data_IF_949725441592
#
_entry.id   IF_949725441592
#
_cell.length_a   1.000
_cell.length_b   1.000
_cell.length_c   1.000
_cell.angle_alpha   90.00
_cell.angle_beta   90.00
_cell.angle_gamma   90.00
#
_symmetry.space_group_name_H-M   'P 1'
#
loop_
_entity.id
_entity.type
_entity.pdbx_description
1 polymer ?
#
# COMPACT_ATOMS: atom_id res chain seq x y z
N UNK A 1 -8.90 34.21 -32.07
CA UNK A 1 -10.05 32.54 -31.87
C UNK A 1 -9.09 31.29 -31.77
N UNK A 2 -8.47 31.03 -30.83
CA UNK A 2 -7.61 29.74 -30.52
C UNK A 2 -8.56 28.76 -30.38
N UNK A 3 -8.97 27.75 -31.10
CA UNK A 3 -9.08 26.59 -30.82
C UNK A 3 -8.33 25.78 -29.93
N UNK A 4 -8.80 25.71 -28.55
CA UNK A 4 -8.36 24.84 -27.15
C UNK A 4 -8.67 23.51 -27.66
N UNK A 5 -8.06 22.66 -27.66
CA UNK A 5 -7.35 21.37 -28.29
C UNK A 5 -7.77 21.15 -26.47
N UNK A 6 -8.95 20.26 -26.78
CA UNK A 6 -10.13 19.30 -25.59
C UNK A 6 -8.99 18.13 -25.41
N UNK A 7 -8.20 17.63 -24.23
CA UNK A 7 -7.91 16.22 -24.45
C UNK A 7 -8.40 15.30 -25.27
N UNK A 8 -8.04 14.49 -25.57
CA UNK A 8 -8.73 13.40 -26.40
C UNK A 8 -8.63 12.09 -25.56
N UNK A 9 -9.17 11.60 -24.38
CA UNK A 9 -9.35 10.43 -23.35
C UNK A 9 -8.54 9.38 -23.97
N UNK A 10 -7.83 8.83 -23.68
CA UNK A 10 -7.58 7.15 -24.08
C UNK A 10 -8.10 6.36 -22.52
N UNK A 11 -8.82 5.30 -23.27
CA UNK A 11 -9.99 4.78 -22.45
C UNK A 11 -9.01 3.72 -21.25
N UNK A 12 -8.18 4.00 -20.68
CA UNK A 12 -8.23 3.17 -20.14
C UNK A 12 -8.27 2.72 -18.66
N UNK A 13 -8.87 1.58 -19.33
CA UNK A 13 -9.97 0.26 -18.51
C UNK A 13 -9.93 0.26 -16.66
N UNK A 14 -10.65 0.51 -16.22
CA UNK A 14 -10.68 0.38 -14.78
C UNK A 14 -10.98 -1.08 -14.72
N UNK A 15 -10.32 -1.76 -14.43
CA UNK A 15 -10.36 -3.01 -13.86
C UNK A 15 -11.42 -2.75 -12.50
N UNK A 16 -12.37 -4.25 -12.24
CA UNK A 16 -13.08 -4.04 -11.35
C UNK A 16 -12.57 -4.09 -9.96
N UNK A 17 -11.37 -4.36 -10.30
CA UNK A 17 -10.55 -5.17 -8.95
C UNK A 17 -9.56 -3.42 -8.56
N UNK A 18 -9.16 -2.82 -8.93
CA UNK A 18 -8.36 -1.57 -8.97
C UNK A 18 -9.26 -0.30 -9.54
N UNK A 19 -9.11 0.52 -8.15
CA UNK A 19 -9.77 2.25 -8.76
C UNK A 19 -8.41 3.25 -8.96
N UNK A 20 -8.01 3.10 -10.26
CA UNK A 20 -6.80 3.85 -10.24
C UNK A 20 -7.31 5.27 -10.56
N UNK A 21 -6.51 6.74 -9.71
CA UNK A 21 -6.64 7.69 -10.13
C UNK A 21 -5.47 9.07 -10.27
N UNK A 22 -5.15 9.24 -11.27
CA UNK A 22 -4.22 9.61 -11.55
C UNK A 22 -4.13 11.38 -11.85
N UNK A 23 -5.13 11.89 -11.37
CA UNK A 23 -5.37 13.41 -11.00
C UNK A 23 -6.66 13.68 -10.66
N UNK A 24 -6.69 14.88 -9.75
CA UNK A 24 -7.71 15.24 -9.16
C UNK A 24 -9.24 15.41 -9.56
N UNK A 25 -9.10 15.48 -10.47
CA UNK A 25 -10.39 15.39 -11.45
C UNK A 25 -11.30 13.60 -11.25
N UNK A 26 -10.64 13.00 -10.94
CA UNK A 26 -11.23 11.64 -10.68
C UNK A 26 -11.62 11.49 -9.16
N UNK A 27 -11.04 12.55 -8.17
CA UNK A 27 -10.96 11.99 -6.87
C UNK A 27 -13.12 12.19 -6.54
N UNK A 28 -13.67 12.63 -7.32
CA UNK A 28 -15.33 12.55 -7.21
C UNK A 28 -15.33 10.71 -7.76
N UNK A 29 -14.85 10.06 -8.38
CA UNK A 29 -15.41 8.88 -8.55
C UNK A 29 -14.89 7.97 -7.26
N UNK A 30 -14.24 7.97 -6.65
CA UNK A 30 -13.52 7.42 -5.65
C UNK A 30 -14.37 8.03 -4.26
N UNK A 31 -14.72 9.30 -4.50
CA UNK A 31 -15.60 9.38 -2.82
C UNK A 31 -16.50 8.39 -3.11
N UNK A 32 -17.46 8.32 -4.68
CA UNK A 32 -18.66 7.98 -4.91
C UNK A 32 -18.52 6.04 -4.59
N UNK A 33 -17.34 5.77 -5.23
CA UNK A 33 -17.53 4.11 -4.56
C UNK A 33 -16.97 3.91 -3.25
N UNK A 34 -16.33 4.96 -2.65
CA UNK A 34 -16.00 4.87 -1.12
C UNK A 34 -17.54 4.84 -0.28
N UNK A 35 -18.71 5.76 -0.34
CA UNK A 35 -19.71 6.08 -0.37
C UNK A 35 -20.33 4.17 -0.69
N UNK A 36 -20.56 4.07 -1.45
CA UNK A 36 -21.06 2.94 -2.37
C UNK A 36 -20.61 1.38 -1.95
N UNK A 37 -19.37 1.64 -1.41
CA UNK A 37 -18.66 0.21 -0.26
C UNK A 37 -19.42 0.57 1.21
N UNK A 38 -19.21 1.79 1.86
CA UNK A 38 -20.04 2.40 2.82
C UNK A 38 -21.33 1.67 3.13
N UNK A 39 -22.22 2.12 1.96
CA UNK A 39 -23.70 1.56 1.69
C UNK A 39 -23.84 0.03 2.56
N UNK A 40 -22.72 -0.97 1.45
CA UNK A 40 -22.95 -2.25 1.23
C UNK A 40 -22.18 -3.37 2.28
N UNK A 41 -21.21 -2.36 3.03
CA UNK A 41 -20.02 -3.37 3.81
C UNK A 41 -21.01 -3.55 5.23
N UNK A 42 -20.87 -4.71 5.74
CA UNK A 42 -21.14 -5.16 6.87
C UNK A 42 -20.66 -5.95 7.93
N UNK A 43 -20.28 -5.19 8.88
CA UNK A 43 -19.14 -6.25 9.75
C UNK A 43 -19.81 -7.26 11.09
N UNK A 44 -19.21 -8.61 11.05
CA UNK A 44 -19.91 -9.10 12.33
C UNK A 44 -18.75 -9.55 13.16
N UNK A 45 -18.96 -9.67 14.61
CA UNK A 45 -18.13 -10.11 15.60
C UNK A 45 -19.25 -11.62 15.55
N UNK A 46 -18.72 -12.55 15.43
CA UNK A 46 -19.46 -13.72 15.77
C UNK A 46 -18.37 -14.88 16.53
N UNK A 47 -19.14 -15.51 17.44
CA UNK A 47 -18.62 -16.75 18.39
C UNK A 47 -18.08 -17.75 17.25
N UNK A 48 -16.67 -18.05 17.23
CA UNK A 48 -15.98 -18.99 16.14
C UNK A 48 -16.72 -20.32 15.94
N UNK A 49 -17.88 -20.50 16.92
CA UNK A 49 -18.70 -22.00 17.01
C UNK A 49 -20.22 -21.63 16.10
N UNK A 50 -20.36 -20.35 15.68
CA UNK A 50 -21.33 -19.71 14.87
C UNK A 50 -20.80 -19.42 13.64
N UNK A 51 -19.44 -19.47 13.44
CA UNK A 51 -19.13 -19.45 11.85
C UNK A 51 -18.60 -21.17 11.75
N UNK A 52 -19.11 -21.20 9.90
CA UNK A 52 -18.68 -22.83 9.13
C UNK A 52 -18.35 -21.90 7.71
N UNK A 53 -17.40 -22.56 7.53
CA UNK A 53 -16.98 -23.20 6.16
C UNK A 53 -17.99 -24.02 5.62
N UNK A 54 -18.55 -24.22 4.35
CA UNK A 54 -19.17 -25.51 4.06
C UNK A 54 -18.53 -24.94 2.34
N UNK A 55 -18.49 -26.95 1.97
CA UNK A 55 -17.84 -27.03 0.90
C UNK A 55 -18.97 -26.13 -0.69
N UNK A 56 -18.10 -25.77 -1.97
CA UNK A 56 -19.39 -25.51 -2.96
C UNK A 56 -18.56 -26.05 -4.14
N UNK A 57 -19.25 -25.54 -5.37
CA UNK A 57 -18.63 -27.37 -6.06
C UNK A 57 -17.27 -27.13 -6.86
N UNK A 58 -16.94 -25.29 -6.55
CA UNK A 58 -15.48 -24.80 -7.13
C UNK A 58 -14.80 -24.24 -5.70
N UNK A 59 -15.21 -24.48 -4.58
CA UNK A 59 -14.16 -23.52 -3.63
C UNK A 59 -15.12 -23.93 -2.20
N UNK A 60 -14.57 -22.70 -1.60
CA UNK A 60 -15.48 -23.09 -0.02
C UNK A 60 -15.65 -22.01 0.24
N UNK A 61 -17.66 -21.82 1.04
CA UNK A 61 -18.18 -20.50 1.42
C UNK A 61 -17.81 -20.46 2.95
N UNK A 62 -18.08 -19.18 3.18
CA UNK A 62 -17.78 -19.11 4.70
C UNK A 62 -19.75 -18.51 5.16
N UNK A 63 -20.26 -19.29 6.03
CA UNK A 63 -20.91 -19.07 6.32
C UNK A 63 -21.25 -18.78 7.92
N UNK A 64 -22.10 -17.66 8.35
CA UNK A 64 -22.09 -17.37 9.53
C UNK A 64 -23.64 -17.14 10.18
N UNK A 65 -23.92 -18.02 11.14
CA UNK A 65 -25.01 -18.10 11.60
C UNK A 65 -26.25 -16.53 11.41
N UNK A 66 -27.45 -17.21 11.37
CA UNK A 66 -28.54 -16.05 11.32
C UNK A 66 -28.21 -14.47 10.58
N UNK A 67 -26.93 -15.17 9.57
CA UNK A 67 -26.46 -13.74 8.85
C UNK A 67 -26.46 -13.84 7.27
N UNK A 68 -25.90 -15.61 7.07
CA UNK A 68 -25.66 -16.25 5.63
C UNK A 68 -24.39 -16.29 5.07
N UNK A 69 -24.69 -16.66 3.54
CA UNK A 69 -23.44 -17.14 2.66
C UNK A 69 -22.68 -16.09 2.64
N UNK A 70 -20.99 -16.57 2.36
CA UNK A 70 -20.54 -15.48 1.45
C UNK A 70 -19.41 -15.97 1.32
N UNK A 71 -19.16 -15.71 0.14
CA UNK A 71 -17.92 -16.30 -1.11
C UNK A 71 -16.44 -15.81 -0.57
N UNK A 72 -15.42 -15.98 -0.33
CA UNK A 72 -14.31 -15.98 0.60
C UNK A 72 -13.21 -15.13 -0.48
N UNK A 73 -13.22 -14.19 0.18
CA UNK A 73 -11.32 -13.52 -0.59
C UNK A 73 -10.12 -14.15 -0.91
N UNK A 74 -9.87 -14.20 -1.86
CA UNK A 74 -7.93 -14.49 -1.33
C UNK A 74 -6.95 -14.19 -0.01
N UNK A 75 -7.57 -12.59 0.22
CA UNK A 75 -6.98 -12.64 1.13
C UNK A 75 -7.95 -12.92 2.56
N UNK A 76 -8.93 -13.14 3.03
CA UNK A 76 -9.47 -13.81 3.79
C UNK A 76 -9.15 -15.91 3.84
N UNK A 77 -8.94 -15.99 2.89
CA UNK A 77 -8.32 -17.45 2.84
C UNK A 77 -7.20 -17.44 3.76
N UNK A 78 -5.91 -16.29 3.33
CA UNK A 78 -4.59 -16.79 3.60
C UNK A 78 -5.23 -15.92 5.31
N UNK A 79 -5.90 -15.38 5.62
CA UNK A 79 -6.58 -14.90 7.37
C UNK A 79 -6.53 -15.77 7.72
N UNK A 80 -7.62 -16.76 6.94
CA UNK A 80 -7.93 -18.13 7.56
C UNK A 80 -7.16 -19.23 8.11
N UNK A 81 -6.33 -19.43 7.18
CA UNK A 81 -4.74 -20.32 7.03
C UNK A 81 -3.83 -19.94 8.18
N UNK A 82 -3.82 -18.63 8.16
CA UNK A 82 -2.69 -18.22 9.20
C UNK A 82 -3.33 -17.79 10.41
N UNK A 83 -4.75 -17.54 10.77
CA UNK A 83 -5.36 -17.83 12.16
C UNK A 83 -5.29 -19.09 12.95
N UNK A 84 -5.58 -20.00 11.96
CA UNK A 84 -5.78 -21.60 12.36
C UNK A 84 -4.08 -22.27 12.27
N UNK A 85 -3.17 -21.49 12.24
CA UNK A 85 -1.95 -22.73 11.48
C UNK A 85 -2.16 -23.34 10.89
N UNK A 86 -2.30 -23.70 9.78
CA UNK A 86 -2.73 -23.90 8.35
C UNK A 86 -2.12 -24.00 7.51
N UNK A 87 -0.78 -24.71 6.76
CA UNK A 87 0.09 -24.12 6.59
C UNK A 87 -0.47 -23.80 5.02
N UNK A 88 -0.33 -22.38 4.64
CA UNK A 88 -0.69 -22.03 2.96
C UNK A 88 -0.75 -23.08 1.86
N UNK A 89 0.58 -23.56 1.72
CA UNK A 89 0.75 -24.11 0.90
C UNK A 89 -0.28 -25.61 0.56
N UNK A 90 -0.92 -26.15 2.01
CA UNK A 90 -1.24 -27.16 2.03
C UNK A 90 -2.88 -26.70 1.88
N UNK A 91 -3.38 -25.47 2.51
CA UNK A 91 -4.33 -24.68 1.93
C UNK A 91 -5.38 -24.90 0.98
N UNK A 92 -3.85 -24.34 0.43
CA UNK A 92 -4.18 -24.44 -1.33
C UNK A 92 -4.56 -25.04 -1.85
N UNK A 93 -3.72 -26.40 -1.79
CA UNK A 93 -3.92 -27.63 -2.34
C UNK A 93 -5.46 -28.01 -2.17
N UNK A 94 -6.02 -28.23 -0.51
CA UNK A 94 -7.08 -29.13 -0.58
C UNK A 94 -8.01 -28.09 -0.97
N UNK A 95 -8.07 -26.17 -1.15
CA UNK A 95 -8.98 -25.82 -1.76
C UNK A 95 -8.92 -26.44 -3.45
N UNK A 96 -8.24 -26.77 -3.68
CA UNK A 96 -8.53 -27.06 -5.25
C UNK A 96 -8.93 -28.40 -5.77
N UNK A 97 -8.13 -29.41 -5.00
CA UNK A 97 -8.40 -30.41 -5.00
C UNK A 97 -9.19 -31.49 -3.95
N UNK A 98 -9.55 -30.87 -2.90
CA UNK A 98 -10.44 -31.58 -1.91
C UNK A 98 -11.21 -30.56 -1.01
N UNK A 99 -12.30 -29.90 -1.42
CA UNK A 99 -12.79 -28.70 -0.47
C UNK A 99 -13.86 -28.85 0.64
N UNK A 100 -14.32 -30.05 0.94
CA UNK A 100 -15.01 -30.90 1.73
C UNK A 100 -13.60 -31.13 2.81
N UNK A 101 -12.05 -31.37 2.50
CA UNK A 101 -11.54 -31.78 3.92
C UNK A 101 -11.10 -30.70 4.00
N UNK A 102 -11.45 -29.62 3.31
CA UNK A 102 -10.48 -28.23 3.79
C UNK A 102 -11.51 -27.80 5.22
N UNK A 103 -13.14 -27.78 4.44
CA UNK A 103 -13.68 -27.13 4.82
C UNK A 103 -13.65 -27.69 6.47
N UNK A 104 -14.07 -29.33 6.67
CA UNK A 104 -13.94 -29.90 8.15
C UNK A 104 -12.31 -29.53 8.65
N UNK A 105 -11.73 -29.73 8.29
CA UNK A 105 -10.41 -28.93 8.75
C UNK A 105 -10.56 -27.16 9.77
N UNK A 106 -10.78 -26.85 8.65
CA UNK A 106 -11.24 -25.00 8.98
C UNK A 106 -12.17 -25.61 10.15
N UNK A 107 -13.27 -26.13 10.04
CA UNK A 107 -14.26 -26.28 11.47
C UNK A 107 -13.87 -27.00 12.10
N UNK A 108 -12.70 -27.72 12.12
CA UNK A 108 -12.08 -27.82 13.63
C UNK A 108 -11.73 -27.63 14.53
N UNK A 109 -10.63 -26.73 13.76
CA UNK A 109 -9.90 -25.69 14.43
C UNK A 109 -10.99 -24.44 15.08
N UNK A 110 -12.21 -23.89 14.36
CA UNK A 110 -12.92 -22.68 14.02
C UNK A 110 -13.04 -23.08 16.08
N UNK A 111 -13.58 -24.42 16.32
CA UNK A 111 -14.61 -24.67 17.26
C UNK A 111 -13.60 -24.48 18.80
N UNK A 112 -12.53 -24.41 18.89
CA UNK A 112 -11.54 -23.67 19.67
C UNK A 112 -10.94 -22.80 19.67
N UNK A 113 -11.35 -21.34 18.92
CA UNK A 113 -10.86 -20.07 18.59
C UNK A 113 -11.80 -19.47 19.09
N UNK A 114 -11.39 -17.96 19.61
CA UNK A 114 -11.86 -16.74 20.21
C UNK A 114 -12.46 -16.33 19.22
N UNK A 115 -13.56 -15.19 19.31
CA UNK A 115 -14.43 -14.87 18.61
C UNK A 115 -13.55 -13.75 17.11
N UNK A 116 -14.30 -14.19 16.01
CA UNK A 116 -13.66 -13.26 14.73
C UNK A 116 -14.59 -11.94 14.30
N UNK A 117 -13.80 -11.28 14.23
CA UNK A 117 -14.18 -10.02 13.30
C UNK A 117 -14.26 -10.44 11.79
N UNK A 118 -15.23 -10.77 11.22
CA UNK A 118 -15.67 -10.74 9.92
C UNK A 118 -15.98 -9.64 9.23
N UNK A 119 -15.02 -9.02 8.21
CA UNK A 119 -15.53 -7.96 7.18
C UNK A 119 -16.33 -8.58 6.35
N UNK A 120 -17.56 -7.69 5.65
CA UNK A 120 -17.87 -8.11 4.23
C UNK A 120 -17.94 -7.15 3.50
N UNK A 121 -18.31 -7.38 2.44
CA UNK A 121 -18.15 -6.14 1.05
C UNK A 121 -19.09 -7.11 -0.42
N UNK A 122 -19.98 -6.27 -0.78
CA UNK A 122 -20.55 -7.12 -1.81
C UNK A 122 -21.04 -8.61 -1.77
N UNK A 123 -21.60 -9.18 -0.63
CA UNK A 123 -21.24 -10.16 -0.32
C UNK A 123 -20.30 -11.58 -0.23
N UNK A 124 -19.04 -10.99 -0.39
CA UNK A 124 -17.86 -11.47 -0.30
C UNK A 124 -17.57 -11.16 1.55
N UNK A 125 -16.94 -12.62 1.61
CA UNK A 125 -16.44 -12.22 3.16
C UNK A 125 -14.62 -11.61 3.03
N UNK A 126 -14.34 -10.89 3.10
CA UNK A 126 -13.15 -9.56 2.73
C UNK A 126 -11.87 -9.68 3.73
N UNK A 127 -12.48 -10.12 5.05
CA UNK A 127 -11.35 -10.27 6.51
C UNK A 127 -11.78 -11.19 7.22
N UNK A 128 -11.17 -11.77 7.99
CA UNK A 128 -11.12 -13.04 9.09
C UNK A 128 -9.85 -12.22 9.93
N UNK A 129 -10.60 -11.88 11.36
CA UNK A 129 -9.59 -10.79 12.42
C UNK A 129 -10.04 -10.90 13.18
N UNK A 130 -9.30 -10.89 14.42
CA UNK A 130 -9.21 -10.86 15.90
C UNK A 130 -10.62 -9.98 16.09
N UNK A 131 -11.53 -10.28 17.09
CA UNK A 131 -12.50 -9.06 18.57
C UNK A 131 -12.40 -8.06 18.56
N UNK A 132 -10.27 -7.76 18.72
CA UNK A 132 -9.64 -6.65 19.06
C UNK A 132 -9.19 -6.31 17.93
N UNK A 133 -9.63 -6.27 16.80
CA UNK A 133 -9.01 -4.96 15.58
C UNK A 133 -9.41 -4.09 15.74
N UNK A 134 -9.17 -3.23 15.62
CA UNK A 134 -9.48 -1.47 15.36
C UNK A 134 -9.71 -1.52 14.15
N UNK A 135 -10.61 -1.33 13.44
CA UNK A 135 -11.07 -1.27 12.10
C UNK A 135 -10.96 0.60 12.25
N UNK A 136 -10.39 1.16 11.08
CA UNK A 136 -9.82 2.04 10.42
C UNK A 136 -10.40 2.07 8.70
N UNK A 137 -11.29 2.55 8.58
CA UNK A 137 -12.41 2.39 7.55
C UNK A 137 -11.25 3.56 6.28
N UNK A 138 -11.26 2.45 5.09
CA UNK A 138 -10.86 3.78 3.95
C UNK A 138 -11.69 5.12 3.68
N UNK A 139 -13.08 5.20 3.50
CA UNK A 139 -13.99 6.14 3.19
C UNK A 139 -13.67 7.08 4.27
N UNK A 140 -13.46 6.95 5.96
CA UNK A 140 -13.15 7.97 7.23
C UNK A 140 -11.63 8.38 6.76
N UNK A 141 -10.83 7.56 6.38
CA UNK A 141 -9.47 7.66 5.95
C UNK A 141 -9.62 9.29 4.75
N UNK A 142 -10.11 8.85 3.42
CA UNK A 142 -10.13 9.38 2.49
C UNK A 142 -11.35 10.95 2.55
N UNK A 143 -12.08 10.93 3.51
CA UNK A 143 -13.16 12.05 3.71
C UNK A 143 -12.11 12.81 4.88
N UNK A 144 -11.37 12.49 5.87
CA UNK A 144 -10.52 13.10 6.98
C UNK A 144 -9.22 13.69 5.73
N UNK A 145 -8.90 13.18 4.82
CA UNK A 145 -7.36 13.60 4.08
C UNK A 145 -8.10 14.48 3.05
N UNK A 146 -9.43 14.17 2.57
CA UNK A 146 -10.01 15.79 1.81
C UNK A 146 -9.92 17.35 2.51
N UNK A 147 -10.59 17.05 3.81
CA UNK A 147 -10.95 17.66 4.73
C UNK A 147 -9.47 18.66 5.10
N UNK A 148 -8.60 17.91 5.36
CA UNK A 148 -7.30 18.02 5.92
C UNK A 148 -6.54 19.00 4.75
N UNK A 149 -6.81 18.75 3.83
CA UNK A 149 -5.67 18.90 2.45
C UNK A 149 -6.75 20.32 1.94
N UNK A 150 -7.77 20.06 1.65
CA UNK A 150 -8.81 21.36 2.10
C UNK A 150 -8.44 22.63 2.82
N UNK A 151 -7.96 22.29 3.62
CA UNK A 151 -7.32 23.76 4.91
C UNK A 151 -6.21 23.88 4.91
N UNK A 152 -5.01 22.94 4.10
CA UNK A 152 -3.39 23.31 3.78
C UNK A 152 -3.28 23.61 2.88
N UNK A 153 -2.07 24.03 2.92
CA UNK A 153 -0.88 23.97 1.65
C UNK A 153 -1.21 22.49 0.35
N UNK A 154 -1.93 21.48 0.48
CA UNK A 154 -1.77 20.21 -0.06
C UNK A 154 -2.74 20.48 -1.27
N UNK A 155 -2.03 19.04 -2.43
CA UNK A 155 -3.29 19.33 -3.07
C UNK A 155 -3.09 17.43 -3.40
N UNK A 156 -4.00 16.78 -3.54
CA UNK A 156 -4.14 15.43 -4.38
C UNK A 156 -3.61 15.80 -5.69
N UNK A 157 -2.30 14.66 -5.49
CA UNK A 157 -1.76 13.88 -6.73
C UNK A 157 -2.27 13.06 -7.30
N UNK A 158 -2.49 11.76 -6.47
CA UNK A 158 -2.36 10.95 -7.04
C UNK A 158 -3.59 10.01 -5.58
N UNK A 159 -4.46 9.11 -6.25
CA UNK A 159 -5.31 8.13 -5.31
C UNK A 159 -5.52 6.84 -5.87
N UNK A 160 -5.38 5.89 -5.46
CA UNK A 160 -5.61 4.15 -5.84
C UNK A 160 -6.43 3.65 -4.76
N UNK A 161 -7.78 2.98 -5.30
CA UNK A 161 -8.29 2.36 -4.38
C UNK A 161 -7.98 1.28 -4.55
N UNK A 162 -7.43 -0.21 -3.64
CA UNK A 162 -7.44 -1.63 -4.58
C UNK A 162 -8.19 -2.60 -3.37
N UNK A 163 -8.77 -4.16 -3.75
CA UNK A 163 -9.24 -4.74 -2.88
C UNK A 163 -8.48 -4.48 -1.66
N UNK A 164 -7.32 -4.16 -1.41
CA UNK A 164 -6.62 -4.40 -0.48
C UNK A 164 -6.04 -3.21 0.80
N UNK A 165 -5.88 -2.37 -0.31
CA UNK A 165 -5.16 -1.06 0.00
C UNK A 165 -6.13 0.34 -0.39
N UNK A 166 -6.06 1.32 0.54
CA UNK A 166 -5.67 3.00 -0.05
C UNK A 166 -4.82 3.57 -0.36
N UNK A 167 -4.45 3.82 -1.13
CA UNK A 167 -3.18 5.09 -1.18
C UNK A 167 -4.08 6.29 -1.86
N UNK A 168 -3.26 7.71 -0.77
CA UNK A 168 -3.40 8.60 -0.90
C UNK A 168 -2.32 9.49 -0.97
N UNK A 169 -1.52 10.02 -2.07
CA UNK A 169 -0.53 10.76 -2.46
C UNK A 169 -0.73 12.67 -2.24
N UNK A 170 -0.35 13.50 -1.54
CA UNK A 170 -0.55 14.67 -1.98
C UNK A 170 0.75 15.51 -2.03
N UNK A 171 0.54 16.53 -2.35
CA UNK A 171 1.59 17.77 -2.60
C UNK A 171 1.41 18.93 -2.39
N UNK A 172 2.63 19.49 -1.61
CA UNK A 172 3.06 20.86 -1.17
C UNK A 172 2.40 21.83 -2.19
N UNK A 173 1.72 22.51 -2.23
CA UNK A 173 1.07 23.61 -3.27
C UNK A 173 2.81 24.46 -2.98
N UNK A 174 3.53 24.89 -1.99
CA UNK A 174 4.49 25.95 -1.67
C UNK A 174 5.94 25.52 -1.10
N UNK A 175 6.06 24.40 -1.17
CA UNK A 175 7.22 23.73 -0.64
C UNK A 175 7.99 22.86 -1.49
N UNK A 176 8.85 23.59 -2.17
CA UNK A 176 9.74 23.04 -3.54
C UNK A 176 11.09 23.55 -3.64
N UNK A 177 12.06 22.50 -4.11
CA UNK A 177 13.76 22.95 -3.82
C UNK A 177 14.07 22.03 -5.46
N UNK A 178 15.09 23.11 -5.62
CA UNK A 178 15.49 22.27 -7.19
C UNK A 178 16.87 21.60 -6.74
N UNK A 179 16.83 20.66 -7.38
CA UNK A 179 18.32 19.61 -7.09
C UNK A 179 19.47 19.99 -7.84
N UNK A 180 19.27 20.11 -9.30
CA UNK A 180 19.48 20.76 -10.48
C UNK A 180 19.27 21.60 -11.22
N UNK A 181 19.83 22.46 -11.91
CA UNK A 181 19.46 23.51 -12.82
C UNK A 181 17.89 22.79 -13.48
N UNK A 182 17.00 23.28 -13.87
CA UNK A 182 15.58 22.88 -14.04
C UNK A 182 14.73 21.43 -13.64
N UNK A 183 15.45 20.76 -12.37
CA UNK A 183 15.38 19.41 -11.89
C UNK A 183 14.51 20.15 -10.58
N UNK A 184 13.22 20.18 -10.22
CA UNK A 184 12.49 20.66 -9.19
C UNK A 184 11.79 19.56 -8.45
N UNK A 185 11.89 19.48 -7.17
CA UNK A 185 11.19 18.26 -6.70
C UNK A 185 10.18 19.34 -5.73
N UNK A 186 8.95 18.74 -5.60
CA UNK A 186 7.88 19.17 -4.63
C UNK A 186 7.94 18.31 -2.82
N UNK A 187 7.81 18.83 -2.23
CA UNK A 187 7.89 18.00 -0.51
C UNK A 187 6.05 17.59 -1.12
N UNK A 188 5.74 16.36 -0.37
CA UNK A 188 4.61 15.87 -0.13
C UNK A 188 4.43 14.80 1.17
N UNK A 189 3.48 13.84 0.70
CA UNK A 189 3.10 13.19 1.95
C UNK A 189 2.42 11.69 0.99
N UNK A 190 2.76 10.55 1.26
CA UNK A 190 1.33 9.58 1.10
C UNK A 190 0.54 8.67 2.25
N UNK A 191 -0.63 9.05 2.83
CA UNK A 191 -1.05 8.34 3.40
C UNK A 191 -1.54 6.94 2.96
N UNK A 192 -1.22 5.99 3.50
CA UNK A 192 -1.61 4.13 3.22
C UNK A 192 -2.82 3.65 4.42
N UNK A 193 -3.47 3.24 3.69
CA UNK A 193 -4.52 2.63 5.01
C UNK A 193 -4.91 0.78 4.33
N UNK A 194 -5.26 0.10 5.50
CA UNK A 194 -6.13 -1.32 5.08
C UNK A 194 -7.12 -1.66 6.01
N UNK A 195 -8.25 -1.74 5.61
CA UNK A 195 -9.36 -1.90 6.41
C UNK A 195 -9.49 -3.10 6.51
N UNK A 196 -8.57 -3.87 6.13
CA UNK A 196 -8.38 -5.84 6.17
C UNK A 196 -7.32 -6.36 6.81
N UNK A 197 -6.59 -5.03 7.82
CA UNK A 197 -5.67 -6.01 8.80
C UNK A 197 -4.06 -6.37 7.58
N UNK A 198 -4.37 -5.84 6.41
CA UNK A 198 -3.02 -6.54 5.99
C UNK A 198 -1.48 -5.17 6.40
N UNK A 199 -1.97 -4.18 6.71
CA UNK A 199 -0.95 -3.15 7.03
C UNK A 199 -1.65 -2.23 8.18
N UNK A 200 -0.67 -1.27 9.10
CA UNK A 200 -1.04 -0.30 9.74
C UNK A 200 -1.81 1.00 9.07
N UNK A 201 -2.23 1.75 9.22
CA UNK A 201 -2.62 2.81 8.89
C UNK A 201 -1.19 3.62 8.91
N UNK A 202 -0.63 4.68 8.17
CA UNK A 202 0.30 4.67 7.81
C UNK A 202 0.27 6.27 6.84
N UNK A 203 1.14 7.48 7.61
CA UNK A 203 1.54 8.70 6.71
C UNK A 203 3.32 8.55 6.77
N UNK A 204 3.14 8.79 5.32
CA UNK A 204 5.06 8.54 5.20
C UNK A 204 5.14 9.60 4.40
N UNK A 205 6.02 10.81 5.03
CA UNK A 205 6.93 11.67 3.65
C UNK A 205 7.31 11.01 1.88
N UNK A 206 6.47 11.89 1.38
CA UNK A 206 6.90 11.45 -0.01
C UNK A 206 7.40 13.12 -1.06
N UNK A 207 7.72 12.49 -2.33
CA UNK A 207 8.84 13.93 -2.82
C UNK A 207 7.87 13.36 -4.23
N UNK A 208 7.40 14.56 -4.90
CA UNK A 208 7.63 14.66 -6.08
C UNK A 208 8.66 15.30 -7.05
N UNK A 209 9.00 14.52 -7.89
CA UNK A 209 10.07 15.03 -8.74
C UNK A 209 9.22 15.66 -9.95
N UNK A 210 8.89 17.34 -10.21
CA UNK A 210 8.52 17.56 -11.28
C UNK A 210 8.35 17.51 -12.51
N UNK A 211 9.90 17.02 -13.57
CA UNK A 211 10.40 17.05 -14.55
C UNK A 211 9.48 15.91 -15.14
N UNK A 212 9.51 14.59 -14.34
CA UNK A 212 9.03 12.98 -14.69
C UNK A 212 7.72 12.87 -14.28
N UNK A 213 7.26 14.17 -12.73
CA UNK A 213 6.37 13.19 -12.29
C UNK A 213 6.57 11.85 -11.51
N UNK A 214 7.73 12.00 -11.04
CA UNK A 214 7.63 10.77 -10.79
C UNK A 214 7.87 10.80 -9.02
N UNK A 215 7.25 9.72 -8.26
CA UNK A 215 7.57 9.80 -6.33
C UNK A 215 8.93 9.07 -6.21
N UNK A 216 8.96 9.52 -4.80
CA UNK A 216 9.90 8.88 -4.06
C UNK A 216 9.07 8.97 -2.36
N UNK A 217 8.97 8.00 -2.00
CA UNK A 217 8.64 7.52 -0.17
C UNK A 217 9.43 7.70 0.57
N UNK A 218 9.63 8.66 1.79
CA UNK A 218 10.93 8.44 2.86
C UNK A 218 10.57 7.85 3.69
N UNK A 219 10.41 6.66 4.46
CA UNK A 219 9.51 5.90 5.23
C UNK A 219 9.90 6.57 6.69
N UNK A 220 11.53 6.82 6.77
CA UNK A 220 11.92 6.69 8.48
C UNK A 220 11.45 8.10 9.21
N UNK A 221 10.89 9.04 8.56
CA UNK A 221 10.09 9.76 9.06
C UNK A 221 8.43 9.55 8.87
N UNK A 222 8.21 8.80 8.57
CA UNK A 222 6.66 8.32 8.30
C UNK A 222 6.15 8.08 9.98
N UNK A 223 4.95 8.26 10.52
CA UNK A 223 4.05 7.85 11.56
C UNK A 223 3.30 6.87 10.98
N UNK A 224 2.92 5.87 12.15
CA UNK A 224 2.25 4.50 11.81
C UNK A 224 1.22 4.25 13.13
N UNK A 225 -0.08 3.81 12.71
CA UNK A 225 -0.94 3.74 13.55
C UNK A 225 -1.25 2.35 13.88
N UNK A 226 -1.36 1.52 14.93
CA UNK A 226 -1.82 -0.18 15.15
C UNK A 226 -3.00 -0.06 14.87
N UNK A 227 -3.64 -0.94 14.09
CA UNK A 227 -5.28 -1.59 14.13
C UNK A 227 -5.34 -2.79 15.48
N UNK A 228 -5.26 -1.76 16.58
CA UNK A 228 -5.04 -2.51 18.06
C UNK A 228 -6.00 -1.69 18.62
N UNK A 229 -7.35 -2.19 19.28
CA UNK A 229 -8.62 -1.51 19.67
C UNK A 229 -9.10 -2.49 20.87
N UNK A 230 -9.67 -2.00 21.94
CA UNK A 230 -10.32 -2.71 22.48
C UNK A 230 -11.36 -3.92 22.35
N UNK A 231 -11.79 -4.78 22.97
CA UNK A 231 -12.69 -5.70 22.56
C UNK A 231 -14.05 -5.05 22.71
N UNK A 232 -14.50 -5.67 21.85
CA UNK A 232 -15.61 -5.32 21.32
C UNK A 232 -16.97 -6.33 21.97
N UNK A 233 -17.56 -6.35 22.26
CA UNK A 233 -19.01 -7.10 22.44
C UNK A 233 -19.57 -8.21 21.44
N UNK A 234 -20.70 -9.03 21.50
CA UNK A 234 -20.63 -9.75 20.18
C UNK A 234 -22.11 -9.04 19.88
N UNK A 235 -22.38 -9.08 18.45
CA UNK A 235 -23.17 -8.84 17.79
C UNK A 235 -23.32 -7.81 16.57
N UNK A 236 -24.37 -7.54 16.21
CA UNK A 236 -24.30 -6.45 14.91
C UNK A 236 -24.02 -5.43 15.37
N UNK A 237 -23.25 -4.50 14.93
CA UNK A 237 -22.79 -3.00 15.15
C UNK A 237 -23.64 -2.14 14.78
N UNK A 238 -24.18 -1.08 14.85
CA UNK A 238 -25.20 -0.23 14.41
C UNK A 238 -24.12 0.81 13.80
N UNK A 239 -24.41 1.29 12.79
CA UNK A 239 -23.72 2.20 12.14
C UNK A 239 -23.05 3.57 13.17
N UNK A 240 -24.17 3.96 13.91
CA UNK A 240 -23.87 5.54 14.49
C UNK A 240 -22.83 4.41 15.88
N UNK A 241 -22.72 3.40 16.37
CA UNK A 241 -21.83 3.03 17.51
C UNK A 241 -20.15 3.10 16.91
N UNK A 242 -20.21 2.57 15.40
CA UNK A 242 -18.96 2.26 14.68
C UNK A 242 -18.60 4.03 14.33
N UNK A 243 -19.37 4.36 14.09
CA UNK A 243 -18.89 5.94 14.14
C UNK A 243 -18.49 7.17 15.34
N UNK A 244 -19.13 6.30 16.72
CA UNK A 244 -18.71 7.42 17.47
C UNK A 244 -17.86 6.92 18.00
N UNK A 245 -17.14 5.11 17.89
CA UNK A 245 -15.93 4.61 18.54
C UNK A 245 -15.41 5.29 17.18
N UNK A 246 -15.32 5.41 16.30
CA UNK A 246 -13.98 5.89 15.24
C UNK A 246 -13.35 7.87 15.30
N UNK A 247 -14.43 7.86 16.08
CA UNK A 247 -14.05 9.87 16.54
C UNK A 247 -12.52 9.82 16.83
N UNK A 248 -11.84 9.36 17.88
CA UNK A 248 -11.24 9.35 18.45
C UNK A 248 -10.07 8.57 17.99
N UNK A 249 -10.18 7.78 16.66
CA UNK A 249 -9.53 7.18 15.56
C UNK A 249 -8.84 8.40 14.94
N UNK A 250 -9.92 9.39 14.11
CA UNK A 250 -10.37 10.12 13.06
C UNK A 250 -9.23 11.43 14.16
N UNK A 251 -9.44 11.64 14.84
CA UNK A 251 -8.67 12.74 15.63
C UNK A 251 -7.14 12.26 15.95
N UNK A 252 -6.77 11.58 16.20
CA UNK A 252 -5.37 10.63 16.24
C UNK A 252 -4.86 10.25 14.30
N UNK A 253 -5.61 10.34 13.58
CA UNK A 253 -5.50 10.21 12.34
C UNK A 253 -5.23 11.64 11.48
N UNK A 254 -5.47 12.59 11.91
CA UNK A 254 -5.55 13.86 11.57
C UNK A 254 -4.28 14.61 12.33
N UNK A 255 -4.57 14.46 13.57
CA UNK A 255 -2.69 14.85 14.24
C UNK A 255 -1.66 14.23 13.58
N UNK A 256 -1.94 12.96 13.13
CA UNK A 256 -0.50 12.39 12.64
C UNK A 256 -0.68 13.19 11.02
N UNK A 257 -1.24 13.33 9.84
CA UNK A 257 -1.27 13.64 9.29
C UNK A 257 -0.55 15.43 9.27
N UNK A 258 -1.36 16.14 10.31
CA UNK A 258 -0.81 17.77 10.12
C UNK A 258 0.73 17.86 11.21
N UNK A 259 1.26 16.53 11.89
CA UNK A 259 2.10 16.33 12.36
C UNK A 259 3.52 16.27 11.04
N UNK A 260 3.24 14.91 10.07
CA UNK A 260 3.74 14.71 8.92
C UNK A 260 4.09 16.12 8.04
N UNK A 261 2.76 16.97 7.87
CA UNK A 261 2.93 17.68 7.24
C UNK A 261 3.84 18.60 7.64
N UNK A 262 3.94 19.00 9.10
CA UNK A 262 4.52 20.27 9.85
C UNK A 262 6.11 19.71 9.89
N UNK A 263 6.30 18.57 10.41
CA UNK A 263 7.31 17.92 10.42
C UNK A 263 8.12 18.29 9.16
N UNK A 264 9.26 19.06 9.57
CA UNK A 264 10.53 19.09 8.35
C UNK A 264 11.55 18.35 7.98
N UNK A 265 11.28 17.02 7.44
CA UNK A 265 12.08 16.23 7.06
C UNK A 265 12.63 16.76 5.55
N UNK A 266 11.75 17.09 4.67
CA UNK A 266 12.12 17.75 3.61
C UNK A 266 13.76 18.30 3.29
N UNK A 267 13.69 19.40 3.72
CA UNK A 267 15.11 20.03 3.63
C UNK A 267 16.13 18.92 4.00
N UNK A 268 16.13 18.11 4.55
CA UNK A 268 16.97 16.92 5.01
C UNK A 268 17.13 15.90 3.82
N UNK A 269 15.70 15.66 3.37
CA UNK A 269 15.85 14.79 2.31
C UNK A 269 16.46 15.94 0.55
N UNK A 270 16.32 16.95 0.44
CA UNK A 270 16.73 18.01 -0.44
C UNK A 270 18.80 18.01 -0.14
N UNK A 271 18.89 18.00 1.01
CA UNK A 271 20.25 17.37 1.21
C UNK A 271 20.63 16.29 0.47
N UNK A 272 20.13 15.10 0.83
CA UNK A 272 20.53 13.76 0.44
C UNK A 272 20.95 13.90 -0.50
N UNK A 273 19.57 14.45 -1.41
CA UNK A 273 19.43 14.07 -3.04
C UNK A 273 20.13 15.13 -3.58
N UNK A 274 20.65 16.34 -3.17
CA UNK A 274 21.55 17.03 -3.75
C UNK A 274 22.94 16.58 -3.88
N UNK A 275 23.27 15.25 -2.21
CA UNK A 275 24.90 14.76 -2.32
C UNK A 275 24.60 13.55 -3.19
N UNK A 276 23.74 13.14 -3.43
CA UNK A 276 23.14 11.90 -4.64
C UNK A 276 23.39 12.23 -5.55
N UNK A 277 22.94 13.90 -6.15
CA UNK A 277 23.19 13.97 -7.43
C UNK A 277 25.10 14.42 -8.25
N UNK A 278 25.57 14.23 -6.84
CA UNK A 278 27.17 14.99 -6.65
C UNK A 278 28.07 13.10 -6.59
N UNK A 279 27.25 12.27 -6.39
CA UNK A 279 27.87 11.16 -6.16
C UNK A 279 27.69 10.22 -7.22
N UNK A 280 28.99 10.01 -7.98
CA UNK A 280 29.61 9.15 -9.49
C UNK A 280 29.09 7.60 -9.40
N UNK A 281 28.50 6.70 -10.71
CA UNK A 281 28.78 5.70 -10.56
C UNK A 281 29.65 5.28 -11.33
N UNK A 282 30.70 4.80 -10.63
CA UNK A 282 31.84 3.91 -11.83
C UNK A 282 31.57 2.87 -12.58
N UNK A 283 30.17 1.87 -11.99
CA UNK A 283 30.17 0.66 -12.40
C UNK A 283 28.91 0.77 -12.93
N UNK A 284 28.16 1.19 -13.36
CA UNK A 284 26.74 1.15 -13.69
C UNK A 284 25.40 -0.83 -13.71
N UNK A 285 26.46 -1.81 -14.85
CA UNK A 285 25.84 -2.91 -14.39
C UNK A 285 26.20 -3.46 -13.36
N UNK A 286 27.20 -2.90 -12.58
CA UNK A 286 27.45 -4.19 -11.32
C UNK A 286 26.72 -3.48 -10.21
N UNK A 287 26.39 -1.92 -9.70
CA UNK A 287 25.57 -1.20 -9.27
C UNK A 287 24.09 -1.50 -9.11
N UNK A 288 23.71 -1.65 -10.46
CA UNK A 288 22.32 -1.82 -10.33
C UNK A 288 21.86 -3.19 -10.38
N UNK A 289 22.98 -4.31 -10.61
CA UNK A 289 22.61 -5.73 -10.18
C UNK A 289 22.82 -5.84 -8.55
N UNK A 290 23.68 -4.90 -8.07
CA UNK A 290 23.15 -5.21 -6.56
C UNK A 290 22.69 -4.65 -5.91
N UNK A 291 22.04 -3.91 -6.46
CA UNK A 291 20.79 -2.84 -5.76
C UNK A 291 19.38 -4.34 -6.08
N UNK A 292 19.85 -4.62 -7.09
CA UNK A 292 18.79 -5.56 -7.36
C UNK A 292 18.15 -6.68 -6.57
N UNK A 293 19.72 -7.22 -6.41
CA UNK A 293 19.79 -8.01 -5.04
C UNK A 293 19.22 -7.77 -3.92
N UNK A 294 19.47 -6.49 -3.69
CA UNK A 294 19.72 -6.10 -2.26
C UNK A 294 17.81 -5.36 -1.67
N UNK A 295 17.65 -4.82 -3.06
CA UNK A 295 16.25 -4.27 -2.44
C UNK A 295 15.16 -5.63 -3.30
N UNK A 296 15.58 -6.45 -4.06
CA UNK A 296 15.03 -7.32 -4.44
C UNK A 296 13.38 -7.20 -5.36
N UNK A 297 14.21 -6.62 -6.64
CA UNK A 297 14.02 -6.08 -7.88
C UNK A 297 13.60 -7.65 -8.63
N UNK A 298 12.25 -7.98 -9.49
CA UNK A 298 12.83 -8.80 -10.30
C UNK A 298 13.52 -8.34 -11.60
N UNK A 299 13.72 -9.61 -12.60
CA UNK A 299 14.75 -9.41 -13.56
C UNK A 299 13.92 -8.01 -14.70
N UNK A 300 12.71 -8.02 -14.54
CA UNK A 300 12.26 -7.21 -15.65
C UNK A 300 11.84 -5.78 -14.81
N UNK A 301 12.09 -5.87 -13.57
CA UNK A 301 12.29 -4.22 -13.42
C UNK A 301 13.78 -3.98 -13.22
N UNK A 302 14.96 -4.60 -13.05
CA UNK A 302 15.80 -4.71 -13.61
C UNK A 302 16.23 -4.40 -14.58
N UNK A 303 16.06 -5.03 -15.61
CA UNK A 303 15.97 -4.29 -17.13
C UNK A 303 15.44 -3.26 -17.12
N UNK A 304 14.21 -3.26 -16.76
CA UNK A 304 13.88 -1.23 -16.77
C UNK A 304 14.47 -0.48 -16.06
N UNK A 305 15.05 -0.60 -15.13
CA UNK A 305 15.71 0.52 -14.22
C UNK A 305 17.30 0.57 -15.13
N UNK A 306 17.74 -0.58 -15.44
CA UNK A 306 19.22 -0.03 -16.65
C UNK A 306 18.78 0.56 -17.71
N UNK A 307 17.37 0.04 -18.21
CA UNK A 307 17.13 0.92 -19.73
C UNK A 307 16.61 2.40 -19.18
N UNK A 308 16.31 2.65 -18.09
CA UNK A 308 15.95 4.13 -17.93
C UNK A 308 17.21 4.95 -17.45
N UNK A 309 18.40 4.00 -16.64
CA UNK A 309 19.53 4.71 -16.29
C UNK A 309 20.64 5.35 -17.44
N UNK A 310 20.44 4.12 -18.36
CA UNK A 310 21.08 4.50 -19.68
C UNK A 310 20.78 5.77 -20.52
N UNK A 311 18.98 5.76 -20.78
CA UNK A 311 18.18 6.80 -21.32
C UNK A 311 18.48 8.11 -20.26
N UNK A 312 18.49 8.31 -19.46
CA UNK A 312 18.55 9.38 -18.73
C UNK A 312 20.12 9.95 -18.67
N UNK A 313 20.87 9.28 -18.53
CA UNK A 313 22.54 9.84 -18.92
C UNK A 313 23.06 10.42 -18.26
N UNK A 314 22.62 9.86 -16.39
CA UNK A 314 23.03 10.58 -15.17
C UNK A 314 23.39 9.30 -14.67
N UNK A 315 25.32 9.34 -14.71
CA UNK A 315 26.16 8.01 -13.84
C UNK A 315 25.67 8.48 -12.52
N UNK A 316 25.21 8.94 -11.84
CA UNK A 316 24.98 9.19 -10.44
C UNK A 316 23.98 8.74 -9.26
N UNK A 317 24.32 8.90 -7.92
CA UNK A 317 23.50 8.13 -7.40
C UNK A 317 21.78 8.03 -7.72
N UNK A 318 21.58 9.47 -7.53
CA UNK A 318 20.28 10.42 -8.38
C UNK A 318 19.77 9.65 -9.53
N UNK A 319 20.62 9.59 -10.31
CA UNK A 319 20.01 9.16 -11.68
C UNK A 319 19.82 7.40 -11.51
N UNK A 320 20.31 6.87 -10.51
CA UNK A 320 19.56 5.59 -10.17
C UNK A 320 18.64 5.72 -9.26
N UNK A 321 18.55 6.33 -8.76
CA UNK A 321 17.17 6.80 -7.97
C UNK A 321 16.35 6.86 -8.81
N UNK A 322 16.04 8.01 -10.11
CA UNK A 322 15.51 8.36 -10.85
C UNK A 322 15.02 7.55 -12.09
N UNK A 323 16.02 6.41 -12.27
CA UNK A 323 15.91 5.15 -12.47
C UNK A 323 14.95 4.34 -11.95
N UNK A 324 14.76 4.05 -11.08
CA UNK A 324 14.00 3.15 -10.33
C UNK A 324 12.79 3.62 -10.30
N UNK A 325 12.27 5.40 -9.79
CA UNK A 325 11.13 5.65 -9.82
C UNK A 325 10.74 5.81 -10.91
N UNK A 326 11.22 6.01 -12.11
CA UNK A 326 11.10 5.64 -13.45
C UNK A 326 10.21 4.28 -13.60
N UNK A 327 11.05 3.21 -13.20
CA UNK A 327 10.04 2.16 -12.66
C UNK A 327 8.51 1.98 -12.17
N UNK A 328 8.83 2.63 -11.08
CA UNK A 328 7.92 2.76 -10.20
C UNK A 328 6.38 3.47 -10.75
N UNK A 329 7.03 4.21 -11.56
CA UNK A 329 5.78 4.39 -12.42
C UNK A 329 4.54 4.18 -13.16
N UNK A 330 5.45 3.08 -14.29
CA UNK A 330 4.79 2.46 -14.78
C UNK A 330 4.46 1.06 -14.55
N UNK A 331 4.89 0.76 -13.15
CA UNK A 331 4.41 -0.67 -12.50
C UNK A 331 2.76 -1.05 -12.57
N UNK A 332 2.15 -2.24 -12.76
CA UNK A 332 1.00 -2.65 -13.35
C UNK A 332 0.14 -2.28 -12.25
N UNK A 333 0.57 -1.95 -10.60
CA UNK A 333 -0.53 -2.10 -9.45
C UNK A 333 0.14 -1.15 -9.02
N UNK A 334 -0.96 -0.42 -7.80
CA UNK A 334 -0.73 0.52 -7.11
C UNK A 334 -0.10 0.20 -6.13
N UNK A 335 -0.06 -1.17 -5.15
CA UNK A 335 0.97 -1.51 -4.57
C UNK A 335 2.47 -1.55 -5.09
N UNK A 336 3.09 -2.15 -6.23
CA UNK A 336 4.01 -2.42 -6.72
C UNK A 336 4.78 -0.72 -6.91
N UNK A 337 4.12 0.24 -7.27
CA UNK A 337 4.02 0.94 -7.21
C UNK A 337 4.96 1.79 -6.13
N UNK A 338 3.78 1.71 -5.17
CA UNK A 338 4.08 2.13 -3.95
C UNK A 338 5.86 1.69 -3.06
N UNK A 339 5.86 0.16 -3.62
CA UNK A 339 6.74 -0.28 -2.82
C UNK A 339 7.93 0.17 -3.68
N UNK A 340 7.93 0.29 -5.00
CA UNK A 340 9.36 0.44 -5.65
C UNK A 340 9.59 2.31 -5.61
N UNK A 341 8.55 2.97 -5.04
CA UNK A 341 8.94 4.42 -4.76
C UNK A 341 9.75 3.76 -3.42
N UNK A 342 8.83 3.40 -2.52
CA UNK A 342 9.49 2.85 -0.93
C UNK A 342 11.22 2.32 -1.21
N UNK A 343 11.43 1.30 -2.03
CA UNK A 343 12.84 1.26 -2.33
C UNK A 343 13.57 1.97 -2.55
N UNK A 344 13.45 3.34 -3.57
CA UNK A 344 13.92 4.15 -3.98
C UNK A 344 14.73 4.80 -2.92
N UNK A 345 14.49 5.04 -2.23
CA UNK A 345 15.18 5.61 -0.91
C UNK A 345 15.91 4.90 -0.33
N UNK A 346 16.18 3.88 -0.50
CA UNK A 346 16.99 3.06 -0.09
C UNK A 346 18.59 3.40 -0.65
N UNK A 347 17.98 3.57 -1.82
CA UNK A 347 19.78 4.58 -2.83
C UNK A 347 19.91 5.56 -1.75
N UNK A 348 19.58 6.16 -1.40
CA UNK A 348 20.20 7.72 -1.24
C UNK A 348 20.22 7.63 0.34
N UNK A 349 19.95 6.67 1.01
CA UNK A 349 20.15 6.77 2.46
C UNK A 349 21.30 5.49 3.09
N UNK A 350 21.55 4.58 1.87
CA UNK A 350 22.89 3.67 2.20
C UNK A 350 24.05 4.60 2.68
N UNK A 351 24.64 4.55 3.55
CA UNK A 351 26.12 5.08 3.63
C UNK A 351 26.91 5.08 2.96
N UNK A 352 27.93 5.75 2.14
CA UNK A 352 28.46 6.01 1.26
C UNK A 352 30.02 4.80 1.26
N UNK A 353 30.16 4.76 2.50
CA UNK A 353 30.96 3.38 2.95
C UNK A 353 30.26 1.92 1.89
N UNK A 354 29.13 1.72 2.16
CA UNK A 354 28.37 0.86 2.71
C UNK A 354 27.52 0.55 1.08
N UNK A 355 27.56 2.08 0.33
CA UNK A 355 27.41 2.11 -0.98
C UNK A 355 28.52 1.86 -1.84
N UNK A 356 29.74 2.05 -1.66
CA UNK A 356 30.62 1.78 -2.52
C UNK A 356 31.33 0.05 -2.25
N UNK A 357 30.87 -0.72 -0.98
CA UNK A 357 30.83 -1.88 -0.89
C UNK A 357 29.79 -2.64 -1.55
N UNK A 358 28.55 -2.19 -1.61
CA UNK A 358 27.04 -3.30 -1.79
C UNK A 358 27.31 -2.69 -3.21
N UNK A 359 27.56 -1.75 -3.91
CA UNK A 359 27.32 -1.23 -5.63
C UNK A 359 28.72 -1.27 -6.47
N UNK A 360 29.72 -1.30 -5.71
CA UNK A 360 31.07 -1.13 -6.75
C UNK A 360 31.89 -1.95 -6.23
N UNK A 361 31.64 -2.75 -5.39
CA UNK A 361 32.62 -4.13 -5.03
C UNK A 361 31.62 -5.25 -5.77
N UNK A 362 32.44 -6.21 -6.29
CA UNK A 362 31.91 -7.54 -6.46
C UNK A 362 31.51 -8.36 -5.40
N UNK A 363 29.97 -8.92 -5.56
CA UNK A 363 29.28 -9.25 -4.28
C UNK A 363 30.57 -11.04 -4.35
N UNK A 364 30.98 -10.67 -2.62
CA UNK A 364 31.29 -12.28 -2.77
C UNK A 364 30.33 -12.96 -2.95
N UNK A 365 29.85 -14.12 -3.22
CA UNK A 365 29.08 -14.80 -3.29
C UNK A 365 29.76 -15.81 -2.07
N UNK A 366 29.35 -16.12 -1.07
CA UNK A 366 29.46 -16.87 -0.34
C UNK A 366 28.70 -18.38 -0.71
N UNK A 367 29.60 -18.83 -1.35
CA UNK A 367 29.51 -20.61 -1.56
C UNK A 367 28.83 -20.89 0.08
N UNK A 368 27.71 -21.70 -0.28
CA UNK A 368 27.34 -22.43 0.87
C UNK A 368 27.98 -23.80 0.66
N UNK A 369 28.92 -23.74 1.58
CA UNK A 369 29.50 -25.33 1.25
C UNK A 369 28.73 -25.84 2.30
N UNK A 370 27.62 -26.95 1.34
CA UNK A 370 27.28 -27.99 2.02
C UNK A 370 28.09 -28.86 2.82
N UNK A 371 27.93 -29.15 3.70
CA UNK A 371 28.48 -30.33 4.74
C UNK A 371 27.59 -30.58 5.47
#
# INVERSE_FOLDING_TARGET
MEQILKPVFKENFVSRHELKIDQAGNLPLLANELKRQRDTKKDFIAPSQKIRVVPSPTDIILNIEDTGNYSITPQCHNQIAGKLEIPQGYYDRLRTSSPDLLSKNINHWLEKENPKLIRTLDGKARAFLSDRYKIIDNDDVFFMSVDEMGKGNMQFFRADLTENYLFLKAVSTTTQAEIRKGDVVQAGLIIRNSEIGLSRFQVEPFVLRLFCLNGMIVPDNGMKQTHIGRKMGEGIYSRETQELNALASLSAMRDIVRATINGQSFDNTVKLLIAASETEIIKPNQAINNISIHAGFTDIETENILYNFIHQNDPTKYGLLNAITSTAKNAETAERMTELETKANEVITLPDESFDEIINRKLRVKRAIAA
#
